data_IF_552255301341
#
_entry.id   IF_552255301341
#
_cell.length_a   1.000
_cell.length_b   1.000
_cell.length_c   1.000
_cell.angle_alpha   90.00
_cell.angle_beta   90.00
_cell.angle_gamma   90.00
#
_symmetry.space_group_name_H-M   'P 1'
#
loop_
_entity.id
_entity.type
_entity.pdbx_description
1 polymer ?
#
# COMPACT_ATOMS: atom_id res chain seq x y z
N UNK A 1 -69.32 0.56 51.08
CA UNK A 1 -68.96 -0.46 50.13
C UNK A 1 -67.40 0.46 49.52
N UNK A 2 -66.34 -0.60 49.15
CA UNK A 2 -65.78 -0.34 48.48
C UNK A 2 -65.11 0.77 47.27
N UNK A 3 -63.90 1.14 47.19
CA UNK A 3 -63.25 2.16 46.35
C UNK A 3 -62.56 1.23 45.45
N UNK A 4 -62.25 2.22 44.06
CA UNK A 4 -61.32 1.07 42.74
C UNK A 4 -60.16 1.60 43.15
N UNK A 5 -59.00 1.03 43.50
CA UNK A 5 -57.70 2.00 42.62
C UNK A 5 -57.15 0.96 41.74
N UNK A 6 -56.89 1.65 40.36
CA UNK A 6 -56.31 0.86 39.18
C UNK A 6 -55.54 2.37 39.05
N UNK A 7 -54.39 2.66 39.38
CA UNK A 7 -53.40 3.75 38.66
C UNK A 7 -51.90 2.94 38.81
N UNK A 8 -51.19 2.32 39.50
CA UNK A 8 -49.94 1.92 39.75
C UNK A 8 -49.45 1.24 39.57
N UNK A 9 -49.73 0.32 38.32
CA UNK A 9 -49.56 -0.82 37.86
C UNK A 9 -48.53 -0.35 36.21
N UNK A 10 -48.56 0.19 35.41
CA UNK A 10 -48.55 0.64 34.48
C UNK A 10 -47.30 1.82 34.20
N UNK A 11 -46.77 2.13 35.53
CA UNK A 11 -45.67 3.69 35.33
C UNK A 11 -44.29 2.09 35.64
N UNK A 12 -43.99 1.24 36.43
CA UNK A 12 -43.15 0.88 36.17
C UNK A 12 -43.09 -0.19 35.04
N UNK A 13 -43.26 -0.28 33.63
CA UNK A 13 -43.77 -1.05 32.64
C UNK A 13 -43.18 0.06 31.86
N UNK A 14 -43.42 1.26 31.52
CA UNK A 14 -42.95 2.22 30.63
C UNK A 14 -41.62 2.75 31.31
N UNK A 15 -41.67 2.74 32.50
CA UNK A 15 -39.77 2.86 32.66
C UNK A 15 -38.81 2.32 32.13
N UNK A 16 -39.01 0.73 32.49
CA UNK A 16 -38.34 -0.32 32.08
C UNK A 16 -38.34 -0.31 30.23
N UNK A 17 -39.49 0.15 29.24
CA UNK A 17 -39.85 0.16 28.27
C UNK A 17 -38.60 1.18 27.43
N UNK A 18 -38.96 2.49 27.92
CA UNK A 18 -37.99 3.52 28.16
C UNK A 18 -36.29 3.07 28.64
N UNK A 19 -36.00 2.52 29.42
CA UNK A 19 -35.07 2.29 29.46
C UNK A 19 -33.84 1.26 28.68
N UNK A 20 -34.95 0.32 28.21
CA UNK A 20 -34.59 -0.44 27.18
C UNK A 20 -34.52 0.19 25.22
N UNK A 21 -35.50 1.00 25.49
CA UNK A 21 -34.83 1.98 24.32
C UNK A 21 -34.10 2.87 24.26
N UNK A 22 -33.31 3.26 25.33
CA UNK A 22 -32.20 4.66 25.46
C UNK A 22 -31.01 3.55 25.53
N UNK A 23 -31.10 2.54 25.77
CA UNK A 23 -30.11 1.33 25.72
C UNK A 23 -29.74 1.14 24.10
N UNK A 24 -30.62 0.47 23.33
CA UNK A 24 -31.05 0.28 22.12
C UNK A 24 -30.28 1.56 21.29
N UNK A 25 -30.72 2.56 21.40
CA UNK A 25 -30.57 3.78 20.73
C UNK A 25 -28.97 4.05 20.59
N UNK A 26 -28.97 3.79 22.08
CA UNK A 26 -26.58 4.42 22.64
C UNK A 26 -26.08 3.44 21.76
N UNK A 27 -26.92 2.09 21.80
CA UNK A 27 -25.74 1.06 20.58
C UNK A 27 -26.17 1.55 19.12
N UNK A 28 -27.07 1.84 18.96
CA UNK A 28 -27.10 2.18 17.47
C UNK A 28 -25.74 3.66 16.72
N UNK A 29 -26.32 4.59 18.38
CA UNK A 29 -25.44 5.42 17.89
C UNK A 29 -23.65 5.65 18.25
N UNK A 30 -23.33 4.26 18.83
CA UNK A 30 -21.84 3.57 18.75
C UNK A 30 -21.59 3.23 17.32
N UNK A 31 -22.66 2.22 16.64
CA UNK A 31 -22.58 1.73 15.23
C UNK A 31 -22.08 2.90 14.71
N UNK A 32 -22.53 4.23 14.34
CA UNK A 32 -22.65 5.08 12.82
C UNK A 32 -21.18 5.99 13.78
N UNK A 33 -20.37 5.84 14.82
CA UNK A 33 -18.77 5.95 14.78
C UNK A 33 -18.22 5.12 14.42
N UNK A 34 -18.31 4.46 13.68
CA UNK A 34 -17.26 3.75 12.59
C UNK A 34 -16.68 4.46 11.08
N UNK A 35 -15.67 5.02 11.39
CA UNK A 35 -14.61 5.11 10.10
C UNK A 35 -14.71 6.10 9.21
N UNK A 36 -14.54 7.31 10.07
CA UNK A 36 -14.67 8.49 9.66
C UNK A 36 -13.08 9.17 10.43
N UNK A 37 -12.36 8.15 10.60
CA UNK A 37 -10.75 8.28 10.37
C UNK A 37 -10.44 8.73 8.70
N UNK A 38 -10.06 9.69 9.05
CA UNK A 38 -9.59 10.34 7.32
C UNK A 38 -8.51 9.86 7.62
N UNK A 39 -7.95 8.43 6.87
CA UNK A 39 -7.00 7.83 7.02
C UNK A 39 -6.29 9.19 6.03
N UNK A 40 -5.30 10.46 6.39
CA UNK A 40 -4.83 11.29 5.98
C UNK A 40 -3.41 10.13 5.68
N UNK A 41 -3.85 9.23 4.30
CA UNK A 41 -2.24 8.76 4.10
C UNK A 41 -1.57 9.64 3.31
N UNK A 42 -0.53 10.83 3.97
CA UNK A 42 0.24 11.46 3.30
C UNK A 42 1.26 10.40 2.31
N UNK A 43 1.01 9.82 1.43
CA UNK A 43 1.42 9.08 0.31
C UNK A 43 2.82 10.12 0.11
N UNK A 44 3.86 10.06 0.77
CA UNK A 44 4.96 10.92 0.37
C UNK A 44 5.48 9.91 -1.10
N UNK A 45 5.37 10.72 -2.21
CA UNK A 45 5.68 10.04 -3.15
C UNK A 45 7.12 10.75 -3.73
N UNK A 46 8.00 10.11 -3.20
CA UNK A 46 9.46 10.77 -3.58
C UNK A 46 9.50 10.42 -4.99
N UNK A 47 9.52 11.00 -5.73
CA UNK A 47 9.60 10.73 -7.15
C UNK A 47 11.22 10.85 -7.55
N UNK A 48 11.43 9.50 -7.68
CA UNK A 48 12.94 8.94 -7.68
C UNK A 48 13.20 9.30 -8.77
N UNK A 49 14.30 10.40 -9.41
CA UNK A 49 14.12 11.17 -10.59
C UNK A 49 15.42 9.67 -11.18
N UNK A 50 15.41 9.90 -12.56
CA UNK A 50 16.07 8.51 -13.46
C UNK A 50 17.49 9.43 -13.53
N UNK A 51 18.85 8.82 -13.36
CA UNK A 51 20.06 9.53 -13.76
C UNK A 51 20.34 8.63 -15.36
N UNK A 52 21.14 9.79 -15.72
CA UNK A 52 21.79 9.35 -17.24
C UNK A 52 23.02 9.58 -16.80
N UNK A 53 24.28 8.49 -17.21
CA UNK A 53 25.57 8.74 -17.28
C UNK A 53 26.04 8.19 -18.25
N UNK A 54 27.23 8.65 -19.09
CA UNK A 54 27.79 8.37 -19.98
C UNK A 54 28.98 7.70 -19.69
N UNK A 55 29.26 6.10 -20.08
CA UNK A 55 30.34 5.53 -19.68
C UNK A 55 30.99 5.03 -21.15
N UNK A 56 32.61 5.83 -20.41
CA UNK A 56 33.37 4.98 -21.89
C UNK A 56 34.38 3.79 -21.58
N UNK A 57 34.24 3.10 -23.11
CA UNK A 57 35.41 1.26 -22.75
C UNK A 57 36.05 1.41 -23.58
N UNK A 58 37.09 1.18 -23.74
CA UNK A 58 37.92 0.54 -24.74
C UNK A 58 37.69 -0.84 -25.13
N UNK A 59 37.77 -0.92 -26.47
CA UNK A 59 37.61 -2.39 -26.65
C UNK A 59 38.87 -2.98 -27.33
N UNK A 60 39.98 -3.63 -26.68
CA UNK A 60 40.26 -4.31 -27.36
C UNK A 60 40.77 -6.17 -28.11
N UNK A 61 40.52 -6.13 -29.34
CA UNK A 61 40.04 -7.34 -30.18
C UNK A 61 40.28 -8.63 -29.28
N UNK A 62 41.14 -8.70 -28.30
CA UNK A 62 41.31 -10.20 -27.20
C UNK A 62 40.32 -10.40 -26.29
N UNK A 63 39.21 -8.85 -25.89
CA UNK A 63 38.46 -9.14 -25.01
C UNK A 63 36.51 -8.89 -25.60
N UNK A 64 36.75 -8.70 -26.81
CA UNK A 64 35.39 -8.02 -27.92
C UNK A 64 34.17 -9.04 -26.99
N UNK A 65 34.30 -10.36 -26.25
CA UNK A 65 32.99 -11.43 -26.13
C UNK A 65 32.98 -11.08 -24.27
N UNK A 66 34.12 -10.33 -23.79
CA UNK A 66 33.99 -10.44 -22.04
C UNK A 66 33.78 -9.19 -21.57
N UNK A 67 32.43 -8.32 -21.17
CA UNK A 67 32.71 -6.41 -20.79
C UNK A 67 32.15 -6.71 -19.47
N UNK A 68 32.39 -8.16 -18.55
CA UNK A 68 32.08 -8.02 -17.09
C UNK A 68 30.39 -7.74 -17.00
N UNK A 69 29.86 -7.95 -17.69
CA UNK A 69 28.61 -7.73 -17.33
C UNK A 69 27.33 -8.74 -18.05
N UNK A 70 26.56 -9.10 -17.32
CA UNK A 70 25.36 -9.99 -18.44
C UNK A 70 23.93 -8.77 -18.97
N UNK A 71 23.59 -9.05 -20.02
CA UNK A 71 22.57 -8.43 -20.70
C UNK A 71 21.59 -8.74 -20.85
N UNK A 72 20.13 -8.52 -20.44
CA UNK A 72 19.23 -8.99 -20.71
C UNK A 72 17.86 -8.36 -20.91
N UNK A 73 16.54 -8.55 -21.29
CA UNK A 73 15.21 -7.83 -21.87
C UNK A 73 15.44 -7.47 -23.13
N UNK A 74 15.23 -6.53 -24.16
CA UNK A 74 15.21 -6.06 -25.52
C UNK A 74 14.00 -6.56 -25.95
N UNK A 75 13.63 -6.03 -27.32
CA UNK A 75 12.44 -6.05 -27.97
C UNK A 75 11.96 -7.97 -28.26
N UNK A 76 12.53 -8.70 -28.37
CA UNK A 76 12.37 -10.27 -28.71
C UNK A 76 12.14 -11.10 -27.20
N UNK A 77 12.93 -10.77 -25.78
CA UNK A 77 12.55 -10.78 -24.73
C UNK A 77 12.83 -10.39 -23.56
N UNK A 78 11.39 -8.76 -23.57
CA UNK A 78 11.25 -8.43 -22.60
C UNK A 78 11.34 -8.92 -21.02
N UNK A 79 11.74 -8.17 -20.19
CA UNK A 79 12.25 -8.34 -19.11
C UNK A 79 11.14 -7.76 -18.44
N UNK A 80 10.53 -6.59 -18.60
CA UNK A 80 9.33 -6.37 -18.21
C UNK A 80 8.12 -6.30 -19.02
N UNK A 81 7.06 -5.83 -18.33
CA UNK A 81 5.19 -6.34 -19.52
C UNK A 81 5.75 -4.61 -20.14
N UNK A 82 5.28 -4.80 -21.49
CA UNK A 82 5.39 -3.39 -22.02
C UNK A 82 6.71 -2.40 -22.24
N UNK A 83 8.04 -2.88 -21.50
CA UNK A 83 9.04 -2.70 -21.67
C UNK A 83 10.33 -3.00 -22.50
N UNK A 84 10.83 -2.41 -23.63
CA UNK A 84 11.76 -3.35 -24.60
C UNK A 84 13.18 -2.77 -24.09
N UNK A 85 13.45 -2.23 -23.21
CA UNK A 85 14.54 -1.74 -22.88
C UNK A 85 15.67 -2.76 -22.42
N UNK A 86 17.12 -2.69 -22.46
CA UNK A 86 18.19 -3.85 -22.63
C UNK A 86 18.77 -3.30 -20.89
N UNK A 87 18.85 -4.20 -19.83
CA UNK A 87 19.23 -4.02 -18.43
C UNK A 87 20.47 -4.35 -18.37
N UNK A 88 21.38 -4.22 -17.57
CA UNK A 88 22.05 -4.73 -17.32
C UNK A 88 21.43 -6.04 -15.92
N UNK A 89 21.71 -7.00 -15.89
CA UNK A 89 21.45 -8.36 -14.77
C UNK A 89 22.37 -8.52 -13.67
N UNK A 90 23.65 -8.62 -14.25
CA UNK A 90 24.41 -8.95 -13.16
C UNK A 90 25.90 -8.83 -14.06
N UNK A 91 27.16 -8.15 -13.22
CA UNK A 91 27.98 -7.32 -13.19
C UNK A 91 29.27 -7.95 -12.75
N UNK A 92 30.10 -8.70 -12.93
CA UNK A 92 31.78 -9.67 -12.33
C UNK A 92 32.76 -8.74 -11.93
N UNK A 93 32.12 -9.28 -10.27
CA UNK A 93 33.42 -8.41 -9.44
C UNK A 93 34.42 -8.15 -9.85
N UNK A 94 35.20 -9.30 -10.55
CA UNK A 94 36.69 -9.12 -10.76
C UNK A 94 36.49 -8.07 -12.31
N UNK A 95 35.75 -8.08 -13.11
CA UNK A 95 35.77 -6.91 -14.65
C UNK A 95 36.06 -5.63 -13.99
N UNK A 96 36.72 -4.95 -15.13
CA UNK A 96 36.34 -4.08 -15.40
C UNK A 96 35.47 -2.52 -14.90
N UNK A 97 34.34 -3.42 -15.08
CA UNK A 97 33.11 -3.12 -15.12
C UNK A 97 32.25 -2.68 -13.68
N UNK A 98 32.78 -3.66 -12.56
CA UNK A 98 32.60 -3.31 -11.17
C UNK A 98 33.21 -2.15 -10.67
N UNK A 99 32.37 -1.50 -9.90
CA UNK A 99 32.05 -0.53 -9.47
C UNK A 99 31.91 0.97 -10.47
N UNK A 100 31.85 0.90 -11.96
CA UNK A 100 31.20 1.91 -13.21
C UNK A 100 30.22 1.84 -13.34
N UNK A 101 29.43 0.82 -13.45
CA UNK A 101 28.02 0.28 -13.19
C UNK A 101 27.32 0.91 -12.14
N UNK A 102 26.31 1.34 -12.07
CA UNK A 102 25.46 1.76 -10.88
C UNK A 102 23.93 1.67 -10.83
#
# INVERSE_FOLDING_TARGET
MPKPRNSLRNIGSVEKYESLVEKESRKSQLNSVGHNHSHDSAIDADLQEWELETLHFEIDWVNVDDFGFDLVGGKDDPRYPNDNAIFVSNVDENSWAFGKLR
#
